data_IF_655675005543
#
_entry.id   IF_655675005543
#
_cell.length_a   1.000
_cell.length_b   1.000
_cell.length_c   1.000
_cell.angle_alpha   90.00
_cell.angle_beta   90.00
_cell.angle_gamma   90.00
#
_symmetry.space_group_name_H-M   'P 1'
#
loop_
_entity.id
_entity.type
_entity.pdbx_description
1 polymer ?
#
# COMPACT_ATOMS: atom_id res chain seq x y z
N UNK A 1 14.88 13.58 -2.41
CA UNK A 1 13.86 13.94 -1.23
C UNK A 1 13.54 12.33 -1.29
N UNK A 2 13.17 12.47 0.58
CA UNK A 2 12.69 10.49 0.69
C UNK A 2 11.25 10.62 1.10
N UNK A 3 10.18 9.87 0.42
CA UNK A 3 8.84 9.85 0.52
C UNK A 3 7.98 8.54 1.26
N UNK A 4 7.14 8.44 1.83
CA UNK A 4 6.79 7.29 2.58
C UNK A 4 5.05 7.05 0.71
N UNK A 5 5.14 5.96 0.51
CA UNK A 5 3.60 5.27 0.27
C UNK A 5 3.01 4.52 1.65
N UNK A 6 1.97 4.91 2.12
CA UNK A 6 1.52 4.47 3.78
C UNK A 6 0.41 3.59 2.89
N UNK A 7 0.08 2.50 3.56
CA UNK A 7 -1.55 1.42 3.54
C UNK A 7 -1.00 0.56 4.34
N UNK A 8 -2.38 -0.62 4.32
CA UNK A 8 -2.56 -1.86 4.49
C UNK A 8 -1.65 -2.96 4.27
N UNK A 9 -1.87 -2.72 2.90
CA UNK A 9 -1.22 -3.75 1.73
C UNK A 9 -1.64 -5.17 2.19
N UNK A 10 -3.31 -5.46 2.17
CA UNK A 10 -3.53 -6.62 2.77
C UNK A 10 -3.82 -7.52 1.50
N UNK A 11 -3.44 -7.82 0.47
CA UNK A 11 -2.27 -7.74 -0.01
C UNK A 11 -2.09 -6.78 -0.62
N UNK A 12 -0.83 -6.50 -1.07
CA UNK A 12 -0.51 -5.60 -1.97
C UNK A 12 -0.71 -5.94 -3.42
N UNK A 13 -1.39 -4.91 -3.94
CA UNK A 13 -1.75 -5.26 -5.73
C UNK A 13 -1.03 -4.62 -6.62
N UNK A 14 -1.54 -5.12 -7.78
CA UNK A 14 -0.53 -4.15 -9.24
C UNK A 14 -0.97 -2.67 -8.78
N UNK A 15 -1.99 -2.35 -8.42
CA UNK A 15 -2.65 -0.95 -8.22
C UNK A 15 -1.48 -0.29 -7.12
N UNK A 16 -1.15 -0.75 -6.18
CA UNK A 16 -0.40 0.16 -5.29
C UNK A 16 0.91 0.04 -5.78
N UNK A 17 1.67 -1.31 -6.39
CA UNK A 17 2.74 -1.31 -7.33
C UNK A 17 2.97 -0.13 -8.42
N UNK A 18 2.05 -0.06 -8.80
CA UNK A 18 1.74 0.95 -10.27
C UNK A 18 2.20 2.64 -9.48
N UNK A 19 2.28 2.39 -7.82
CA UNK A 19 1.93 4.28 -7.59
C UNK A 19 3.67 4.17 -6.90
N UNK A 20 4.15 2.82 -6.39
CA UNK A 20 5.22 3.00 -5.86
C UNK A 20 6.71 2.67 -6.91
N UNK A 21 6.54 2.12 -7.96
CA UNK A 21 7.35 2.36 -9.23
C UNK A 21 7.33 3.21 -9.69
N UNK A 22 6.42 4.55 -9.66
CA UNK A 22 6.24 5.72 -10.42
C UNK A 22 6.79 6.76 -9.52
N UNK A 23 6.69 6.22 -8.14
CA UNK A 23 7.07 7.35 -7.22
C UNK A 23 9.13 6.54 -6.92
N UNK A 24 9.23 5.38 -7.22
CA UNK A 24 10.57 5.13 -7.25
C UNK A 24 11.38 5.98 -8.16
N UNK A 25 10.82 6.24 -9.08
CA UNK A 25 11.57 7.26 -10.75
C UNK A 25 11.73 8.31 -10.20
N UNK A 26 10.77 9.21 -9.49
CA UNK A 26 10.73 10.37 -9.12
C UNK A 26 11.65 10.88 -7.70
N UNK A 27 11.73 9.83 -6.87
CA UNK A 27 12.22 10.68 -5.56
C UNK A 27 13.61 9.93 -5.29
N UNK A 28 14.47 10.31 -4.29
CA UNK A 28 15.59 9.66 -3.97
C UNK A 28 15.46 7.59 -3.41
N UNK A 29 14.21 8.03 -2.63
CA UNK A 29 14.09 7.08 -1.78
C UNK A 29 12.24 7.20 -1.43
N UNK A 30 12.03 5.49 -1.40
CA UNK A 30 10.88 5.49 -1.30
C UNK A 30 10.43 4.32 -0.09
N UNK A 31 9.62 4.82 1.04
CA UNK A 31 9.51 3.95 1.84
C UNK A 31 8.29 3.26 2.06
N UNK A 32 7.85 2.34 1.61
CA UNK A 32 6.44 1.65 1.57
C UNK A 32 6.18 0.96 3.15
N UNK A 33 5.26 1.86 4.04
CA UNK A 33 5.01 1.90 5.40
C UNK A 33 3.69 0.58 5.18
N UNK A 34 3.73 -0.53 5.87
CA UNK A 34 2.62 -0.84 6.20
C UNK A 34 2.27 -0.01 7.69
N UNK A 35 0.73 0.09 7.72
CA UNK A 35 0.66 0.80 8.68
C UNK A 35 -0.63 -0.65 9.12
N UNK A 36 -0.42 -0.27 10.66
CA UNK A 36 -0.94 -1.63 11.64
C UNK A 36 -2.23 -1.25 12.53
N UNK A 37 -2.91 -1.46 12.11
CA UNK A 37 -4.71 -1.08 12.73
C UNK A 37 -5.07 -2.44 13.30
N UNK A 38 -4.97 -1.98 14.58
CA UNK A 38 -5.53 -3.25 15.54
C UNK A 38 -7.00 -4.02 15.18
N UNK A 39 -7.56 -2.66 15.05
CA UNK A 39 -9.25 -2.93 15.10
C UNK A 39 -9.62 -3.45 13.19
N UNK A 40 -8.91 -3.54 13.18
CA UNK A 40 -9.34 -4.51 11.24
C UNK A 40 -8.99 -5.68 11.25
N UNK A 41 -9.38 -6.72 11.54
CA UNK A 41 -8.83 -8.09 11.09
C UNK A 41 -8.51 -8.33 9.31
N UNK A 42 -6.79 -8.73 9.55
CA UNK A 42 -5.83 -8.93 7.96
C UNK A 42 -6.23 -10.58 7.86
N UNK A 43 -6.22 -10.16 6.63
CA UNK A 43 -6.01 -11.49 5.88
C UNK A 43 -4.56 -12.07 6.42
N UNK A 44 -3.25 -11.19 5.98
CA UNK A 44 -2.18 -11.00 6.24
C UNK A 44 -1.80 -10.72 7.22
N UNK A 45 -0.84 -11.45 8.16
CA UNK A 45 -0.08 -10.51 9.43
C UNK A 45 0.92 -9.33 8.83
N UNK A 46 0.95 -8.42 9.74
CA UNK A 46 2.28 -7.79 9.21
C UNK A 46 3.66 -8.05 8.55
N UNK A 47 4.31 -9.36 8.93
CA UNK A 47 5.38 -9.69 8.89
C UNK A 47 5.01 -10.55 7.49
N UNK A 48 4.06 -11.25 7.02
CA UNK A 48 3.92 -11.65 5.81
C UNK A 48 3.46 -10.77 5.33
N UNK A 49 3.17 -9.67 5.01
CA UNK A 49 2.32 -8.13 4.54
C UNK A 49 3.82 -7.56 3.71
N UNK A 50 4.65 -7.47 4.96
CA UNK A 50 6.12 -6.53 4.60
C UNK A 50 7.14 -7.66 3.49
N UNK A 51 6.62 -9.06 4.02
CA UNK A 51 7.59 -9.83 3.17
C UNK A 51 6.96 -10.10 1.86
N UNK A 52 5.76 -10.16 1.54
CA UNK A 52 5.42 -10.01 -0.03
C UNK A 52 5.43 -8.37 -0.50
N UNK A 53 5.73 -7.97 -0.07
CA UNK A 53 5.94 -6.41 -0.33
C UNK A 53 7.81 -6.43 -1.07
N UNK A 54 8.49 -6.96 -0.14
CA UNK A 54 10.07 -7.05 -0.12
C UNK A 54 10.21 -7.29 -1.57
N UNK A 55 9.56 -8.93 -1.58
CA UNK A 55 9.71 -9.41 -2.84
C UNK A 55 8.76 -8.66 -4.26
N UNK A 56 8.09 -7.67 -4.35
CA UNK A 56 7.44 -7.50 -5.12
C UNK A 56 8.42 -6.69 -5.67
N UNK A 57 9.12 -5.65 -4.81
CA UNK A 57 9.78 -4.14 -4.99
C UNK A 57 11.40 -4.99 -5.19
N UNK A 58 11.60 -6.20 -4.99
CA UNK A 58 13.38 -6.63 -5.27
C UNK A 58 14.02 -5.51 -6.05
N UNK A 59 13.27 -5.49 -7.29
CA UNK A 59 14.01 -4.53 -8.71
C UNK A 59 14.03 -3.00 -8.13
N UNK A 60 13.69 -2.33 -7.33
CA UNK A 60 13.92 -1.32 -6.92
C UNK A 60 14.32 -1.19 -6.02
N UNK A 61 15.80 -0.37 -6.44
CA UNK A 61 16.98 -0.76 -5.32
C UNK A 61 16.88 0.71 -4.37
N UNK A 62 15.75 1.65 -4.93
CA UNK A 62 16.07 2.91 -3.55
C UNK A 62 14.37 2.25 -2.52
N UNK A 63 13.89 1.38 -3.06
CA UNK A 63 12.31 1.47 -2.02
C UNK A 63 12.86 0.25 -0.96
N UNK A 64 12.40 0.59 -0.05
CA UNK A 64 12.47 0.38 1.52
C UNK A 64 11.22 -0.24 2.08
N UNK A 65 11.16 -0.86 2.91
CA UNK A 65 9.70 -1.64 3.37
C UNK A 65 10.00 -1.44 4.50
N UNK A 66 9.03 -1.04 5.14
CA UNK A 66 8.93 -0.86 6.90
C UNK A 66 7.26 -0.89 7.60
N UNK A 67 7.32 -1.00 8.74
CA UNK A 67 5.95 -1.04 9.49
C UNK A 67 6.06 0.07 10.39
N UNK A 68 4.94 0.65 10.78
CA UNK A 68 4.31 1.43 11.84
C UNK A 68 2.83 1.02 12.44
N UNK A 69 3.01 1.33 13.96
CA UNK A 69 1.87 1.26 14.85
C UNK A 69 2.16 2.63 15.34
N UNK A 70 0.64 3.58 14.69
CA UNK A 70 0.59 5.21 15.20
C UNK A 70 0.39 5.89 14.21
N UNK A 71 0.29 6.99 14.74
CA UNK A 71 0.22 8.56 13.46
C UNK A 71 0.94 8.34 12.80
N UNK A 72 0.86 8.43 11.25
CA UNK A 72 1.73 8.40 9.94
C UNK A 72 2.02 9.78 10.21
N UNK A 73 1.83 10.69 10.94
CA UNK A 73 2.77 11.92 11.10
C UNK A 73 4.12 11.72 11.72
N UNK A 74 3.24 11.01 12.85
CA UNK A 74 4.96 10.64 13.57
C UNK A 74 6.17 9.46 13.25
N UNK A 75 5.78 9.22 12.24
CA UNK A 75 6.21 8.24 11.66
C UNK A 75 7.67 9.14 10.56
N UNK A 76 6.80 9.91 10.05
CA UNK A 76 7.42 11.09 8.88
C UNK A 76 8.28 11.73 10.10
N UNK A 77 8.41 12.11 10.93
CA UNK A 77 9.05 12.90 12.09
C UNK A 77 10.29 12.13 12.66
N UNK A 78 9.91 11.05 12.72
CA UNK A 78 10.78 10.39 13.30
C UNK A 78 11.46 9.98 11.66
N UNK A 79 11.12 9.41 10.95
CA UNK A 79 12.45 9.15 9.71
C UNK A 79 12.75 9.82 8.97
N UNK A 80 12.68 11.35 9.26
CA UNK A 80 12.50 12.79 8.45
C UNK A 80 11.73 12.72 7.14
N UNK A 81 11.10 12.18 7.03
CA UNK A 81 10.24 11.93 5.70
C UNK A 81 8.72 13.15 5.38
N UNK A 82 9.45 14.05 4.65
CA UNK A 82 9.02 15.25 3.81
C UNK A 82 7.47 14.73 3.18
N UNK A 83 7.37 14.06 2.50
CA UNK A 83 5.99 13.75 1.76
C UNK A 83 5.59 12.48 1.84
N UNK A 84 4.30 12.59 1.45
CA UNK A 84 3.88 11.37 1.88
C UNK A 84 2.77 10.88 0.03
N UNK A 85 3.19 9.63 -0.57
CA UNK A 85 2.69 9.85 -2.02
C UNK A 85 1.63 8.57 -1.57
N UNK A 86 0.22 8.89 -2.24
CA UNK A 86 -0.68 8.29 -2.53
C UNK A 86 -1.30 8.41 -3.83
N UNK A 87 -1.68 6.65 -4.14
CA UNK A 87 -2.18 6.91 -5.25
C UNK A 87 -4.14 7.03 -5.08
N UNK A 88 -4.51 7.99 -6.52
CA UNK A 88 -6.13 7.96 -6.32
C UNK A 88 -6.61 7.62 -7.90
N UNK A 89 -7.75 6.52 -7.13
CA UNK A 89 -8.55 6.26 -8.15
C UNK A 89 -9.94 7.06 -8.25
N UNK A 90 -10.54 7.19 -7.15
CA UNK A 90 -12.14 7.87 -7.75
C UNK A 90 -11.66 9.29 -6.89
N UNK A 91 -13.34 9.52 -6.97
CA UNK A 91 -13.57 11.26 -6.82
C UNK A 91 -13.89 11.08 -4.76
N UNK A 92 -14.76 9.87 -4.56
CA UNK A 92 -14.87 9.41 -3.37
C UNK A 92 -13.17 9.52 -2.70
N UNK A 93 -13.02 8.52 -3.23
CA UNK A 93 -11.42 8.55 -2.36
C UNK A 93 -10.44 9.96 -2.26
N UNK A 94 -10.94 10.87 -2.90
CA UNK A 94 -9.89 12.05 -3.10
C UNK A 94 -10.59 12.98 -1.94
N UNK A 95 -12.33 12.99 -1.64
CA UNK A 95 -12.44 13.78 -0.65
C UNK A 95 -11.68 13.12 1.04
N UNK A 96 -11.66 12.42 1.27
CA UNK A 96 -11.38 11.53 2.27
C UNK A 96 -9.68 11.96 2.64
N UNK A 97 -9.56 11.79 1.62
CA UNK A 97 -7.74 11.60 1.28
C UNK A 97 -6.88 13.14 1.39
N UNK A 98 -7.88 13.91 0.80
CA UNK A 98 -7.98 15.88 0.74
C UNK A 98 -8.03 16.08 2.09
N UNK A 99 -8.95 15.35 3.33
CA UNK A 99 -8.97 15.73 4.46
C UNK A 99 -7.97 15.39 5.21
N UNK A 100 -7.48 14.43 5.20
CA UNK A 100 -6.13 13.62 5.95
C UNK A 100 -4.80 14.31 5.62
N UNK A 101 -4.93 14.85 4.17
CA UNK A 101 -3.73 15.78 4.26
C UNK A 101 -3.81 16.79 4.38
N UNK A 102 -4.87 18.00 4.09
CA UNK A 102 -4.86 19.01 5.09
C UNK A 102 -4.76 18.53 6.42
N UNK A 103 -5.33 17.99 7.09
CA UNK A 103 -4.60 17.90 8.57
C UNK A 103 -3.35 17.39 8.89
N UNK A 104 -2.65 16.69 8.15
CA UNK A 104 -1.40 15.89 8.26
C UNK A 104 -0.64 17.42 7.98
N UNK A 105 -0.98 18.05 6.82
CA UNK A 105 -0.02 19.15 6.46
C UNK A 105 0.17 20.54 8.17
N UNK A 106 -1.01 20.50 8.64
CA UNK A 106 -1.55 21.77 10.03
C UNK A 106 -0.89 21.21 10.81
N UNK A 107 -0.91 19.81 11.02
CA UNK A 107 -0.38 19.57 12.46
C UNK A 107 1.24 18.95 12.51
N UNK A 108 2.20 18.76 10.79
CA UNK A 108 3.19 18.37 10.81
C UNK A 108 4.10 19.40 9.87
N UNK A 109 3.82 20.01 9.17
CA UNK A 109 4.11 20.30 8.13
C UNK A 109 4.76 19.57 6.75
N UNK A 110 4.06 17.75 6.98
CA UNK A 110 4.27 17.63 6.02
C UNK A 110 3.23 16.80 4.85
N UNK A 111 3.24 17.33 3.26
CA UNK A 111 2.75 16.97 2.37
C UNK A 111 2.38 15.69 1.56
N UNK A 112 1.12 16.01 1.26
CA UNK A 112 0.48 14.91 0.40
C UNK A 112 0.67 14.72 -0.98
N UNK A 113 1.22 14.28 -1.64
CA UNK A 113 1.35 14.06 -3.04
C UNK A 113 0.50 12.60 -4.04
N UNK A 114 -0.41 13.32 -4.70
CA UNK A 114 -1.43 12.43 -4.99
C UNK A 114 -1.17 11.98 -6.10
N UNK A 115 -1.21 10.59 -6.95
CA UNK A 115 -0.38 9.71 -8.25
C UNK A 115 -1.98 9.86 -8.64
N UNK A 116 -2.29 9.94 -9.35
CA UNK A 116 -3.48 9.30 -10.26
C UNK A 116 -3.08 7.73 -10.71
N UNK A 117 -3.84 6.56 -10.25
CA UNK A 117 -3.31 5.19 -11.39
C UNK A 117 -3.78 5.05 -12.11
N UNK A 118 -3.04 4.65 -12.98
CA UNK A 118 -3.51 3.58 -14.36
C UNK A 118 -4.73 3.50 -14.50
N UNK A 119 -6.10 3.60 -15.37
CA UNK A 119 -6.76 3.53 -15.77
C UNK A 119 -7.24 1.54 -15.60
N UNK A 120 -6.48 1.29 -16.26
CA UNK A 120 -6.17 -0.32 -15.82
C UNK A 120 -6.30 -0.78 -14.44
N UNK A 121 -6.26 0.09 -13.17
CA UNK A 121 -6.48 -0.52 -11.82
C UNK A 121 -7.16 0.26 -10.93
N UNK A 122 -7.58 1.64 -12.04
CA UNK A 122 -8.49 2.14 -11.26
C UNK A 122 -9.80 1.88 -10.27
N UNK A 123 -10.27 0.39 -10.42
CA UNK A 123 -11.03 -0.28 -9.87
C UNK A 123 -10.36 -1.47 -8.69
N UNK A 124 -9.66 -1.08 -8.78
CA UNK A 124 -8.38 -2.58 -7.97
C UNK A 124 -8.69 -2.39 -6.83
N UNK A 125 -8.31 -2.98 -5.80
CA UNK A 125 -8.19 -3.12 -3.84
C UNK A 125 -8.26 -3.88 -3.51
N UNK A 126 -7.14 -4.13 -2.36
CA UNK A 126 -6.82 -5.01 -1.95
C UNK A 126 -8.90 -5.96 -1.51
N UNK A 127 -9.65 -5.19 -0.76
CA UNK A 127 -10.83 -5.82 -0.34
C UNK A 127 -11.55 -6.75 -1.64
N UNK A 128 -11.25 -6.05 -2.62
CA UNK A 128 -11.98 -6.60 -3.74
C UNK A 128 -11.43 -7.69 -4.56
N UNK A 129 -9.90 -7.94 -4.35
CA UNK A 129 -8.81 -9.33 -4.78
C UNK A 129 -9.42 -10.05 -3.56
N UNK A 130 -9.54 -9.99 -2.15
CA UNK A 130 -9.84 -10.80 -1.45
C UNK A 130 -11.27 -11.18 -1.38
N UNK A 131 -12.36 -10.54 -1.46
CA UNK A 131 -13.42 -10.97 -1.83
C UNK A 131 -13.41 -12.03 -3.26
N UNK A 132 -12.85 -12.02 -4.47
CA UNK A 132 -12.74 -12.09 -5.28
C UNK A 132 -11.86 -13.92 -5.09
N UNK A 133 -11.13 -13.57 -4.33
CA UNK A 133 -10.48 -14.99 -4.11
C UNK A 133 -10.75 -15.91 -3.18
N UNK A 134 -11.68 -15.48 -2.12
CA UNK A 134 -12.71 -16.11 -1.51
C UNK A 134 -13.80 -16.65 -2.19
N UNK A 135 -14.01 -16.58 -3.28
CA UNK A 135 -15.01 -17.01 -4.01
C UNK A 135 -14.55 -18.00 -5.13
N UNK A 136 -13.04 -18.03 -5.35
CA UNK A 136 -12.51 -18.57 -6.14
C UNK A 136 -12.25 -18.27 -7.20
N UNK A 137 -12.36 -16.68 -7.65
CA UNK A 137 -11.90 -15.97 -8.50
C UNK A 137 -10.15 -16.36 -8.79
N UNK A 138 -9.85 -16.17 -10.03
CA UNK A 138 -8.54 -15.95 -10.85
C UNK A 138 -8.35 -14.48 -10.51
N UNK A 139 -7.67 -14.48 -9.72
CA UNK A 139 -7.08 -12.81 -8.97
C UNK A 139 -4.84 -12.76 -9.79
N UNK A 140 -4.89 -13.31 -10.69
CA UNK A 140 -3.77 -13.72 -11.05
C UNK A 140 -3.10 -12.37 -12.16
N UNK A 141 -3.91 -11.60 -12.16
CA UNK A 141 -3.95 -10.47 -13.25
C UNK A 141 -3.94 -8.99 -12.85
N UNK A 142 -4.02 -9.11 -11.36
CA UNK A 142 -4.35 -8.12 -10.22
C UNK A 142 -3.21 -8.28 -9.00
N UNK A 143 -2.65 -8.97 -9.25
CA UNK A 143 -1.87 -9.45 -7.84
C UNK A 143 -0.32 -9.96 -8.39
N UNK A 144 0.88 -9.41 -7.69
CA UNK A 144 2.04 -9.87 -7.78
C UNK A 144 2.06 -11.55 -7.83
N UNK A 145 2.69 -12.81 -8.64
CA UNK A 145 3.20 -13.85 -8.48
C UNK A 145 3.10 -14.36 -7.10
N UNK A 146 4.02 -13.59 -6.50
CA UNK A 146 4.16 -14.46 -4.50
C UNK A 146 2.76 -13.54 -3.76
N UNK A 147 2.40 -12.35 -4.15
CA UNK A 147 0.72 -12.61 -3.44
C UNK A 147 0.07 -13.37 -4.09
N UNK A 148 -0.11 -13.83 -5.25
CA UNK A 148 -1.03 -14.89 -5.94
C UNK A 148 -0.89 -16.27 -5.22
N UNK A 149 0.36 -16.80 -5.22
CA UNK A 149 1.05 -17.69 -4.31
C UNK A 149 0.40 -17.89 -3.10
N UNK A 150 0.49 -16.85 -1.95
CA UNK A 150 0.08 -16.96 -1.07
C UNK A 150 -1.44 -16.38 -0.62
N UNK A 151 -1.46 -16.09 -1.41
CA UNK A 151 -3.55 -15.84 -1.46
C UNK A 151 -4.13 -17.41 -2.08
N UNK A 152 -3.71 -18.19 -2.83
CA UNK A 152 -4.23 -19.26 -2.93
C UNK A 152 -3.63 -20.34 -1.65
N UNK A 153 -3.05 -19.95 -1.52
CA UNK A 153 -2.75 -20.96 -0.23
C UNK A 153 -3.54 -21.05 1.07
N UNK A 154 -3.67 -19.51 1.44
CA UNK A 154 -4.04 -19.09 2.76
C UNK A 154 -6.08 -19.37 2.42
N UNK A 155 -6.26 -19.43 0.66
CA UNK A 155 -7.85 -19.76 1.04
C UNK A 155 -7.84 -21.02 0.80
N UNK A 156 -7.17 -21.80 0.52
CA UNK A 156 -6.95 -23.44 0.12
C UNK A 156 -6.97 -24.13 1.81
N UNK A 157 -5.99 -23.19 2.94
CA UNK A 157 -5.85 -23.46 4.21
C UNK A 157 -7.86 -23.77 4.89
N UNK A 158 -8.58 -22.41 4.31
CA UNK A 158 -9.47 -22.10 5.30
C UNK A 158 -11.23 -23.31 4.48
N UNK A 159 -10.54 -24.05 3.80
CA UNK A 159 -11.20 -24.76 3.63
C UNK A 159 -11.83 -26.30 4.62
N UNK A 160 -12.41 -26.09 5.72
CA UNK A 160 -12.54 -26.98 6.36
C UNK A 160 -13.68 -26.94 7.25
#
# INVERSE_FOLDING_TARGET
>A
MRVVCPGSFDPITFGHLDVIERASEKFDEVVVAVLVNRTKGSLFTVDERMEMIRETVRSFPNVKVDSWSGLLIDYCKEREIRAIVKGLRAVSDFDYELQMAQMNRQLSGVETLFMATRPEYSFLSSSLVKELATYGGDVSTYVPAPVHASLLERMSGGKN
#
